data_IF_542643409100
#
_entry.id   IF_542643409100
#
_cell.length_a   1.000
_cell.length_b   1.000
_cell.length_c   1.000
_cell.angle_alpha   90.00
_cell.angle_beta   90.00
_cell.angle_gamma   90.00
#
_symmetry.space_group_name_H-M   'P 1'
#
loop_
_entity.id
_entity.type
_entity.pdbx_description
1 polymer ?
#
# COMPACT_ATOMS: atom_id res chain seq x y z
N UNK A 1 9.40 -2.42 6.11
CA UNK A 1 7.88 -2.94 6.30
C UNK A 1 6.94 -3.58 4.95
N UNK A 2 6.01 -3.77 4.71
CA UNK A 2 5.34 -4.18 3.33
C UNK A 2 4.22 -3.74 3.73
N UNK A 3 3.39 -3.06 2.71
CA UNK A 3 1.81 -3.23 2.44
C UNK A 3 1.00 -3.69 1.62
N UNK A 4 -0.47 -4.24 1.55
CA UNK A 4 -0.90 -4.65 0.93
C UNK A 4 -1.35 -4.08 -0.60
N UNK A 5 -0.98 -3.06 -0.64
CA UNK A 5 -1.12 -2.47 -2.03
C UNK A 5 0.05 -1.92 -2.21
N UNK A 6 0.50 -1.60 -3.91
CA UNK A 6 1.82 -1.08 -4.45
C UNK A 6 1.63 0.84 -4.07
N UNK A 7 0.53 0.97 -3.84
CA UNK A 7 0.34 2.20 -3.29
C UNK A 7 0.55 2.74 -1.87
N UNK A 8 0.32 1.88 -1.08
CA UNK A 8 0.17 2.01 0.33
C UNK A 8 2.00 1.81 0.79
N UNK A 9 2.54 0.66 -0.17
CA UNK A 9 3.91 1.02 0.03
C UNK A 9 5.02 1.78 -0.51
N UNK A 10 4.41 2.47 -1.10
CA UNK A 10 5.32 4.25 -1.48
C UNK A 10 5.27 5.23 -0.49
N UNK A 11 4.59 4.91 0.68
CA UNK A 11 4.08 4.90 1.56
C UNK A 11 5.30 5.17 2.77
N UNK A 12 5.55 3.81 2.80
CA UNK A 12 6.58 3.63 3.66
C UNK A 12 8.02 3.56 2.99
N UNK A 13 9.10 4.17 3.66
CA UNK A 13 10.50 4.29 3.09
C UNK A 13 10.92 3.00 3.03
N UNK A 14 11.48 2.69 1.59
CA UNK A 14 11.59 1.41 1.39
C UNK A 14 10.97 0.39 1.04
N UNK A 15 9.52 0.79 0.68
CA UNK A 15 8.46 -0.19 1.16
C UNK A 15 8.56 -0.90 0.14
N UNK A 16 7.64 -2.29 -0.27
CA UNK A 16 6.97 -2.69 -0.93
C UNK A 16 6.35 -3.43 -0.40
N UNK A 17 5.59 -4.21 -1.71
CA UNK A 17 4.17 -4.93 -1.76
C UNK A 17 4.47 -6.21 -1.09
N UNK A 18 3.49 -7.01 -0.19
CA UNK A 18 3.89 -8.25 0.60
C UNK A 18 3.57 -9.12 -0.70
N UNK A 19 3.16 -8.90 -1.43
CA UNK A 19 3.05 -9.76 -2.50
C UNK A 19 4.24 -10.33 -3.47
N UNK A 20 5.08 -9.49 -3.46
CA UNK A 20 6.63 -9.22 -3.51
C UNK A 20 7.97 -9.97 -3.13
N UNK A 21 7.79 -9.57 -1.64
CA UNK A 21 8.65 -9.40 -1.02
C UNK A 21 8.57 -11.12 -0.18
N UNK A 22 7.03 -11.24 -0.14
CA UNK A 22 6.68 -13.05 0.54
C UNK A 22 6.93 -13.82 -0.61
N UNK A 23 6.76 -13.17 -2.04
CA UNK A 23 6.55 -14.05 -3.01
C UNK A 23 5.12 -15.17 -2.69
N UNK A 24 3.93 -14.55 -2.50
CA UNK A 24 3.00 -14.55 -2.51
C UNK A 24 2.36 -15.30 -3.41
N UNK A 25 1.74 -16.24 -3.33
CA UNK A 25 0.75 -16.61 -5.29
C UNK A 25 -0.47 -15.61 -5.27
N UNK A 26 -0.64 -15.32 -6.64
CA UNK A 26 -1.68 -14.91 -6.98
C UNK A 26 -3.06 -15.57 -6.71
N UNK A 27 -2.55 -16.77 -6.91
CA UNK A 27 -3.58 -17.64 -6.64
C UNK A 27 -3.50 -18.30 -5.35
N UNK A 28 -4.42 -17.80 -4.40
CA UNK A 28 -4.05 -18.29 -2.47
C UNK A 28 -5.50 -19.03 -2.39
N UNK A 29 -4.98 -20.39 -1.15
CA UNK A 29 -6.29 -20.88 -0.54
C UNK A 29 -5.44 -21.39 0.79
N UNK A 30 -6.32 -22.01 1.18
CA UNK A 30 -5.99 -22.30 3.15
C UNK A 30 -4.61 -23.00 3.18
N UNK A 31 -4.05 -24.03 1.82
CA UNK A 31 -2.88 -24.83 2.08
C UNK A 31 -1.62 -24.37 1.05
N UNK A 32 -2.21 -22.97 0.63
CA UNK A 32 -1.07 -22.42 0.08
C UNK A 32 -0.08 -21.73 0.05
N UNK A 33 1.59 -21.81 0.31
CA UNK A 33 2.79 -21.33 0.95
C UNK A 33 3.33 -20.33 -0.23
N UNK A 34 4.11 -19.79 0.44
CA UNK A 34 5.10 -18.41 0.02
C UNK A 34 6.25 -19.21 -1.03
N UNK A 35 6.22 -18.68 -1.99
CA UNK A 35 7.35 -18.96 -3.36
C UNK A 35 8.92 -19.24 -3.01
N UNK A 36 9.02 -19.57 -1.68
CA UNK A 36 10.56 -18.86 -0.91
C UNK A 36 11.30 -20.22 -0.52
N UNK A 37 12.70 -20.12 -0.79
CA UNK A 37 13.61 -21.31 -0.19
C UNK A 37 14.01 -20.82 0.43
N UNK A 38 14.81 -22.12 1.04
CA UNK A 38 15.78 -22.20 2.88
C UNK A 38 16.62 -21.10 2.16
N UNK A 39 17.62 -21.38 1.18
CA UNK A 39 19.18 -20.66 0.80
C UNK A 39 18.77 -19.56 -0.06
N UNK A 40 17.27 -19.01 -0.13
CA UNK A 40 17.34 -17.94 -1.01
C UNK A 40 17.89 -16.45 -0.32
N UNK A 41 18.71 -15.41 -0.70
CA UNK A 41 18.69 -14.36 -0.28
C UNK A 41 17.43 -13.68 0.29
N UNK A 42 16.33 -13.92 -0.04
CA UNK A 42 15.29 -13.97 0.62
C UNK A 42 14.45 -13.97 2.63
N UNK A 43 15.32 -15.34 2.13
CA UNK A 43 15.36 -16.10 3.48
C UNK A 43 16.38 -15.38 4.47
N UNK A 44 17.65 -15.24 3.71
CA UNK A 44 18.51 -14.70 4.58
C UNK A 44 18.09 -13.18 5.66
N UNK A 45 17.34 -12.67 4.39
CA UNK A 45 16.99 -11.60 4.92
C UNK A 45 15.53 -11.49 6.13
N UNK A 46 14.58 -12.40 5.78
CA UNK A 46 13.60 -13.22 6.82
C UNK A 46 14.75 -13.53 7.73
N UNK A 47 15.64 -13.70 8.47
CA UNK A 47 16.30 -14.79 9.21
C UNK A 47 16.85 -13.38 9.96
N UNK A 48 17.44 -12.16 9.67
CA UNK A 48 18.31 -11.01 9.83
C UNK A 48 16.55 -10.42 10.38
N UNK A 49 15.73 -10.43 9.77
CA UNK A 49 14.78 -9.54 10.35
C UNK A 49 13.90 -10.04 11.89
N UNK A 50 14.09 -9.35 13.00
CA UNK A 50 12.87 -9.34 14.18
C UNK A 50 11.67 -9.10 13.87
N UNK A 51 11.77 -7.72 13.44
CA UNK A 51 10.27 -6.94 13.03
C UNK A 51 10.06 -7.72 11.91
N UNK A 52 8.36 -7.68 11.56
CA UNK A 52 7.76 -7.63 9.78
C UNK A 52 6.33 -6.50 10.47
N UNK A 53 6.33 -5.26 9.88
CA UNK A 53 5.56 -4.72 9.67
C UNK A 53 4.80 -4.83 8.20
N UNK A 54 3.35 -4.80 9.05
CA UNK A 54 2.43 -4.81 7.35
C UNK A 54 1.41 -4.07 7.50
N UNK A 55 1.49 -3.00 6.16
CA UNK A 55 0.83 -1.96 6.26
C UNK A 55 -0.66 -2.18 5.61
N UNK A 56 -1.94 -1.64 5.66
CA UNK A 56 -3.37 -2.10 5.28
C UNK A 56 -3.51 -3.11 5.16
N UNK A 57 -3.14 -4.35 6.26
CA UNK A 57 -2.93 -5.82 6.50
C UNK A 57 -4.81 -5.94 6.03
N UNK A 58 -5.98 -5.23 6.66
CA UNK A 58 -7.38 -5.59 6.65
C UNK A 58 -7.68 -5.74 4.69
N UNK A 59 -6.81 -5.37 4.56
CA UNK A 59 -7.28 -5.40 2.02
C UNK A 59 -6.45 -6.62 2.11
N UNK A 60 -6.14 -7.56 2.77
CA UNK A 60 -5.23 -8.46 2.53
C UNK A 60 -6.05 -9.26 2.82
N UNK A 61 -6.08 -10.83 1.73
CA UNK A 61 -6.61 -11.81 2.20
C UNK A 61 -6.40 -12.92 3.05
N UNK A 62 -7.47 -13.39 3.98
CA UNK A 62 -6.32 -14.22 5.16
C UNK A 62 -5.12 -15.23 4.74
N UNK A 63 -5.34 -16.09 3.50
CA UNK A 63 -4.83 -16.83 3.37
C UNK A 63 -3.33 -16.28 3.45
N UNK A 64 -3.24 -15.14 2.75
CA UNK A 64 -1.88 -14.06 2.20
C UNK A 64 -1.01 -14.29 3.86
N UNK A 65 -1.54 -14.08 4.60
CA UNK A 65 -1.35 -13.79 6.18
C UNK A 65 -0.56 -15.89 6.88
N UNK A 66 -1.58 -16.21 6.51
CA UNK A 66 -1.51 -17.86 6.61
C UNK A 66 -0.45 -18.54 5.95
N UNK A 67 -0.42 -18.20 4.76
CA UNK A 67 0.65 -18.61 4.25
C UNK A 67 1.98 -18.41 4.19
N UNK A 68 1.89 -16.64 4.39
CA UNK A 68 3.35 -15.94 5.26
C UNK A 68 3.66 -16.75 6.27
N UNK A 69 2.61 -17.04 7.66
CA UNK A 69 2.96 -17.29 8.93
C UNK A 69 4.11 -19.14 8.74
N UNK A 70 2.77 -19.90 7.43
CA UNK A 70 3.63 -21.67 7.45
C UNK A 70 4.89 -21.70 6.25
N UNK A 71 5.17 -20.34 5.55
CA UNK A 71 6.37 -20.24 5.21
C UNK A 71 7.73 -19.83 6.18
N UNK A 72 7.04 -18.36 6.90
CA UNK A 72 8.14 -18.42 7.80
C UNK A 72 8.46 -19.45 8.89
N UNK A 73 7.35 -20.34 9.33
CA UNK A 73 7.42 -21.36 10.15
C UNK A 73 8.94 -22.76 9.75
N UNK A 74 8.94 -22.70 8.17
CA UNK A 74 9.40 -23.79 7.48
C UNK A 74 10.93 -23.06 7.32
N UNK A 75 10.87 -21.82 6.54
CA UNK A 75 12.41 -21.33 6.03
C UNK A 75 12.97 -20.87 7.57
N UNK A 76 12.24 -20.74 8.53
CA UNK A 76 13.00 -20.13 9.58
C UNK A 76 13.45 -21.62 10.97
N UNK A 77 12.90 -23.04 10.26
CA UNK A 77 12.87 -23.82 11.14
C UNK A 77 12.50 -23.94 12.73
N UNK A 78 11.24 -22.89 12.70
CA UNK A 78 10.91 -22.79 14.08
C UNK A 78 9.10 -23.21 13.97
N UNK A 79 8.88 -24.54 13.99
CA UNK A 79 7.45 -24.72 13.46
C UNK A 79 6.21 -24.40 14.87
N UNK A 80 6.96 -24.30 15.82
CA UNK A 80 6.38 -23.79 17.27
C UNK A 80 5.72 -22.96 17.29
N UNK A 81 6.47 -22.04 16.94
CA UNK A 81 6.32 -20.08 17.40
C UNK A 81 5.48 -19.67 15.65
N UNK A 82 4.10 -18.50 15.89
CA UNK A 82 3.83 -18.38 14.97
C UNK A 82 4.89 -17.02 13.97
N UNK A 83 4.88 -17.11 12.96
CA UNK A 83 5.61 -16.57 11.69
C UNK A 83 7.13 -16.88 12.12
N UNK A 84 7.26 -18.17 12.36
CA UNK A 84 8.55 -18.69 13.27
C UNK A 84 9.77 -17.87 14.36
N UNK A 85 8.45 -17.08 14.99
CA UNK A 85 9.09 -16.41 15.74
C UNK A 85 9.58 -15.09 15.93
N UNK A 86 8.94 -14.96 14.78
CA UNK A 86 9.53 -12.80 14.53
C UNK A 86 8.02 -11.84 15.37
N UNK A 87 8.48 -10.91 15.12
CA UNK A 87 7.20 -10.20 15.45
C UNK A 87 6.87 -9.94 14.21
N UNK A 88 5.18 -9.45 14.48
CA UNK A 88 4.38 -9.12 13.33
C UNK A 88 3.45 -8.18 13.54
N UNK A 89 3.12 -7.02 13.08
CA UNK A 89 2.87 -5.77 13.41
C UNK A 89 2.08 -5.88 11.86
N UNK A 90 0.86 -5.43 12.38
CA UNK A 90 -0.25 -5.13 11.14
C UNK A 90 -1.05 -4.28 11.70
N UNK A 91 -0.94 -3.06 10.52
CA UNK A 91 -1.95 -1.88 10.48
C UNK A 91 -2.41 -1.67 9.77
N UNK A 92 -3.76 -0.40 9.90
CA UNK A 92 -5.01 -0.29 9.04
C UNK A 92 -6.05 -0.44 9.69
N UNK A 93 -7.11 -0.01 8.84
CA UNK A 93 -8.46 0.37 9.46
C UNK A 93 -9.37 -0.44 8.54
N UNK A 94 -10.41 -1.01 9.48
CA UNK A 94 -10.56 -2.28 9.33
C UNK A 94 -12.39 -1.95 9.22
N UNK A 95 -12.77 -0.83 9.25
CA UNK A 95 -13.41 0.06 8.40
C UNK A 95 -13.31 0.60 6.81
N UNK A 96 -12.05 0.32 6.57
CA UNK A 96 -11.98 0.46 4.75
C UNK A 96 -12.52 -0.71 4.18
N UNK A 97 -12.06 -0.99 3.21
CA UNK A 97 -12.55 -1.96 2.03
C UNK A 97 -12.05 -3.32 2.50
N UNK A 98 -12.67 -4.23 2.44
CA UNK A 98 -12.42 -5.55 2.61
C UNK A 98 -11.94 -6.44 1.76
N UNK A 99 -11.17 -7.43 1.72
CA UNK A 99 -10.78 -7.85 0.87
C UNK A 99 -11.15 -8.41 -0.62
N UNK A 100 -10.68 -8.22 -1.77
CA UNK A 100 -11.65 -8.67 -2.74
C UNK A 100 -11.53 -9.71 -3.29
N UNK A 101 -12.99 -10.33 -3.33
CA UNK A 101 -13.32 -11.67 -4.04
C UNK A 101 -13.98 -11.44 -4.79
N UNK A 102 -13.14 -11.91 -6.34
CA UNK A 102 -13.57 -11.80 -7.51
C UNK A 102 -15.24 -12.56 -7.99
N UNK A 103 -16.18 -11.70 -7.76
CA UNK A 103 -17.23 -12.82 -7.77
C UNK A 103 -18.31 -13.41 -6.76
N UNK A 104 -17.56 -13.07 -5.43
CA UNK A 104 -17.46 -13.72 -3.99
C UNK A 104 -18.84 -12.96 -3.58
N UNK A 105 -19.43 -13.39 -2.99
CA UNK A 105 -21.00 -13.34 -1.56
C UNK A 105 -20.20 -12.86 -0.69
N UNK A 106 -21.34 -12.28 -0.02
CA UNK A 106 -20.91 -11.42 1.54
C UNK A 106 -20.05 -12.09 2.38
N UNK A 107 -20.56 -14.14 2.21
CA UNK A 107 -20.22 -14.81 3.19
C UNK A 107 -18.79 -14.83 2.96
N UNK A 108 -18.54 -14.97 1.82
CA UNK A 108 -16.83 -15.40 1.10
C UNK A 108 -16.17 -14.23 1.47
N UNK A 109 -16.25 -13.30 1.20
CA UNK A 109 -15.76 -11.57 1.72
C UNK A 109 -15.58 -12.00 3.07
N UNK A 110 -16.29 -12.11 4.36
CA UNK A 110 -16.08 -12.10 5.53
C UNK A 110 -15.16 -13.43 5.42
N UNK A 111 -15.64 -14.53 5.22
CA UNK A 111 -14.52 -15.57 4.89
C UNK A 111 -13.15 -15.24 4.76
N UNK A 112 -12.80 -14.47 3.78
CA UNK A 112 -11.71 -13.77 2.95
C UNK A 112 -10.87 -12.87 4.33
N UNK A 113 -11.26 -12.48 4.96
CA UNK A 113 -11.01 -11.42 5.94
C UNK A 113 -10.14 -12.12 7.05
N UNK A 114 -8.88 -11.16 7.36
CA UNK A 114 -8.43 -11.83 8.48
C UNK A 114 -8.65 -12.19 10.22
N UNK A 115 -9.93 -11.78 10.14
CA UNK A 115 -10.50 -11.86 11.71
C UNK A 115 -11.23 -12.96 11.17
N UNK A 116 -11.10 -13.75 10.46
CA UNK A 116 -11.36 -14.96 9.93
C UNK A 116 -10.65 -15.87 9.92
N UNK A 117 -9.09 -15.84 10.33
CA UNK A 117 -7.84 -16.53 10.45
C UNK A 117 -7.72 -17.18 11.59
N UNK A 118 -7.20 -18.43 11.54
CA UNK A 118 -6.88 -18.95 12.94
C UNK A 118 -5.69 -18.30 13.23
N UNK A 119 -4.99 -17.76 12.97
CA UNK A 119 -4.17 -16.21 13.32
C UNK A 119 -4.97 -15.23 14.06
N UNK A 120 -5.84 -15.00 14.04
CA UNK A 120 -6.41 -13.73 14.56
C UNK A 120 -6.49 -14.03 16.24
N UNK A 121 -6.90 -14.86 16.87
CA UNK A 121 -6.73 -14.35 18.24
C UNK A 121 -5.42 -14.35 19.22
N UNK A 122 -4.60 -14.89 17.79
CA UNK A 122 -2.73 -14.81 18.28
C UNK A 122 -2.24 -13.18 18.37
N UNK A 123 -3.17 -12.38 17.56
CA UNK A 123 -2.78 -10.94 17.39
C UNK A 123 -3.19 -10.20 18.84
N UNK A 124 -2.64 -9.40 19.66
CA UNK A 124 -2.75 -8.41 20.84
C UNK A 124 -3.20 -7.30 19.82
N UNK A 125 -4.70 -7.00 20.29
CA UNK A 125 -5.29 -5.69 19.19
C UNK A 125 -4.56 -4.12 20.21
N UNK A 126 -4.44 -3.18 19.90
CA UNK A 126 -4.39 -1.90 19.74
C UNK A 126 -4.58 -0.93 19.29
N UNK A 127 -5.53 0.09 19.12
CA UNK A 127 -6.53 1.10 19.15
C UNK A 127 -5.71 2.38 19.05
N UNK A 128 -5.04 3.04 17.85
CA UNK A 128 -4.52 4.84 18.01
C UNK A 128 -5.96 5.23 18.09
N UNK A 129 -6.29 6.32 18.91
CA UNK A 129 -7.56 7.31 19.64
C UNK A 129 -7.20 8.80 18.84
N UNK A 130 -6.16 8.80 18.69
CA UNK A 130 -5.85 10.36 18.26
C UNK A 130 -5.84 10.73 16.90
N UNK A 131 -6.26 11.19 15.85
CA UNK A 131 -6.35 11.15 14.79
C UNK A 131 -4.96 12.92 14.23
N UNK A 132 -3.95 12.52 13.94
CA UNK A 132 -3.02 13.62 13.82
C UNK A 132 -2.93 14.28 12.89
N UNK A 133 -3.94 13.79 11.42
CA UNK A 133 -4.29 14.54 10.09
C UNK A 133 -5.53 15.53 10.48
N UNK A 134 -6.37 15.13 11.11
CA UNK A 134 -7.36 16.03 12.33
C UNK A 134 -6.45 17.04 13.31
N UNK A 135 -5.99 16.68 13.98
CA UNK A 135 -4.90 17.66 14.50
C UNK A 135 -4.02 18.84 13.70
N UNK A 136 -3.81 18.07 12.64
CA UNK A 136 -2.81 18.96 11.89
C UNK A 136 -3.46 20.33 11.12
N UNK A 137 -4.80 19.20 10.48
CA UNK A 137 -5.29 20.70 10.11
C UNK A 137 -6.33 21.42 10.87
N UNK A 138 -6.10 21.44 12.27
CA UNK A 138 -6.38 22.37 13.15
C UNK A 138 -5.11 23.65 13.67
N UNK A 139 -3.63 23.02 13.22
CA UNK A 139 -2.66 23.32 13.70
C UNK A 139 -1.41 23.50 12.58
N UNK A 140 -1.88 23.67 11.24
CA UNK A 140 -0.53 23.90 9.86
C UNK A 140 -0.64 25.62 9.43
N UNK A 141 -0.03 26.17 10.41
CA UNK A 141 1.47 26.32 10.02
C UNK A 141 2.57 26.16 10.22
N UNK A 142 3.24 25.26 8.90
CA UNK A 142 5.62 24.92 8.84
C UNK A 142 4.98 23.55 9.02
N UNK A 143 5.33 22.94 8.38
CA UNK A 143 6.92 22.12 7.89
C UNK A 143 6.73 21.00 6.27
N UNK A 144 7.49 21.34 5.50
CA UNK A 144 7.78 20.29 4.82
C UNK A 144 9.29 19.66 4.88
N UNK A 145 8.91 18.46 4.46
CA UNK A 145 9.90 17.07 4.35
C UNK A 145 10.69 16.40 3.23
N UNK A 146 11.28 17.10 2.92
CA UNK A 146 12.21 16.55 1.38
C UNK A 146 13.29 15.32 1.84
N UNK A 147 12.49 13.83 1.40
CA UNK A 147 13.70 12.83 0.92
C UNK A 147 13.74 12.01 -0.08
N UNK A 148 14.37 11.73 -0.55
CA UNK A 148 14.86 10.20 -0.99
C UNK A 148 14.02 9.81 -2.30
N UNK A 149 14.78 9.72 -3.39
CA UNK A 149 14.64 9.48 -4.88
C UNK A 149 15.57 8.49 -4.38
N UNK A 150 15.24 7.37 -4.17
CA UNK A 150 15.87 5.74 -4.20
C UNK A 150 15.85 4.72 -5.52
N UNK A 151 15.19 5.15 -6.20
CA UNK A 151 15.22 4.50 -8.06
C UNK A 151 15.69 4.53 -8.81
N UNK A 152 16.72 3.96 -9.72
CA UNK A 152 16.83 4.53 -11.48
C UNK A 152 15.53 4.43 -12.08
N UNK A 153 15.23 5.79 -13.14
CA UNK A 153 14.10 6.05 -13.30
C UNK A 153 14.16 4.83 -14.29
N UNK A 154 14.83 3.91 -14.69
CA UNK A 154 15.05 3.12 -16.05
C UNK A 154 14.65 1.78 -15.46
N UNK A 155 14.55 1.54 -14.01
CA UNK A 155 14.01 0.36 -12.90
C UNK A 155 12.17 0.90 -13.44
N UNK A 156 11.97 2.07 -13.15
CA UNK A 156 10.27 2.49 -12.77
C UNK A 156 9.94 2.37 -14.24
N UNK A 157 10.10 2.77 -15.06
CA UNK A 157 9.70 2.99 -16.43
C UNK A 157 9.07 1.35 -17.24
N UNK A 158 10.51 0.26 -16.57
CA UNK A 158 9.83 -1.04 -16.70
C UNK A 158 8.48 -1.84 -16.34
N UNK A 159 8.37 -1.05 -14.78
CA UNK A 159 7.47 -1.72 -13.88
C UNK A 159 6.15 -2.07 -14.38
N UNK A 160 5.27 -2.41 -14.91
CA UNK A 160 3.92 -2.40 -15.32
C UNK A 160 2.84 -3.26 -14.24
N UNK A 161 2.83 -2.54 -13.36
CA UNK A 161 2.04 -2.84 -12.13
C UNK A 161 0.54 -2.74 -12.07
N UNK A 162 -0.33 -3.62 -12.07
CA UNK A 162 -1.69 -3.41 -11.89
C UNK A 162 -2.53 -2.94 -10.57
N UNK A 163 -3.34 -1.66 -11.06
CA UNK A 163 -3.86 -0.81 -9.81
C UNK A 163 -2.60 0.85 -9.99
N UNK A 164 -1.70 0.91 -11.03
CA UNK A 164 -0.84 1.99 -10.74
C UNK A 164 -0.88 2.37 -12.59
N UNK A 165 -1.30 3.41 -12.75
CA UNK A 165 -0.99 4.67 -14.08
C UNK A 165 0.18 3.55 -14.99
N UNK A 166 0.21 3.24 -16.23
CA UNK A 166 1.33 2.80 -16.80
C UNK A 166 2.28 3.82 -16.61
N UNK A 167 3.67 3.47 -17.11
CA UNK A 167 4.88 4.88 -17.18
C UNK A 167 4.53 6.26 -18.28
N UNK A 168 3.75 5.75 -19.30
CA UNK A 168 3.43 6.28 -20.15
C UNK A 168 2.07 6.82 -20.30
N UNK A 169 1.89 7.98 -19.54
CA UNK A 169 0.60 8.57 -19.51
C UNK A 169 -0.42 9.03 -20.40
N UNK A 170 -1.34 8.84 -21.07
CA UNK A 170 -2.17 9.40 -22.05
C UNK A 170 -3.00 10.01 -21.59
N UNK A 171 -2.83 11.39 -22.05
CA UNK A 171 -3.57 12.78 -21.24
C UNK A 171 -4.43 13.17 -22.40
N UNK A 172 -5.51 13.58 -22.14
CA UNK A 172 -6.50 14.86 -22.81
C UNK A 172 -7.27 16.10 -22.17
N UNK A 173 -7.41 17.12 -22.51
CA UNK A 173 -8.44 17.87 -22.44
C UNK A 173 -9.65 17.44 -22.30
N UNK A 174 -10.14 17.86 -20.66
CA UNK A 174 -11.47 17.62 -19.94
C UNK A 174 -11.48 16.39 -19.39
N UNK A 175 -10.23 15.09 -19.00
CA UNK A 175 -10.17 14.22 -18.63
C UNK A 175 -9.97 14.77 -16.80
N UNK A 176 -10.85 13.58 -16.10
CA UNK A 176 -10.31 13.69 -14.44
C UNK A 176 -9.23 12.94 -14.05
N UNK A 177 -8.56 13.36 -13.38
CA UNK A 177 -7.20 12.89 -13.24
C UNK A 177 -7.55 12.75 -11.45
N UNK A 178 -6.58 12.32 -10.72
CA UNK A 178 -5.74 12.12 -9.38
C UNK A 178 -4.49 12.06 -9.03
N UNK A 179 -4.63 13.13 -8.55
CA UNK A 179 -2.98 13.13 -7.72
C UNK A 179 -2.91 11.68 -6.99
N UNK A 180 -1.46 10.92 -7.14
CA UNK A 180 -1.30 10.08 -6.61
C UNK A 180 0.01 10.40 -5.20
N UNK A 181 0.28 11.53 -5.10
CA UNK A 181 1.39 11.78 -4.61
C UNK A 181 1.22 13.74 -3.83
N UNK A 182 2.32 13.75 -2.97
CA UNK A 182 1.83 15.37 -2.28
C UNK A 182 2.75 16.14 -3.54
N UNK A 183 1.98 17.16 -3.89
CA UNK A 183 2.98 18.44 -4.78
C UNK A 183 2.99 19.46 -4.01
N UNK A 184 1.87 19.86 -3.77
CA UNK A 184 2.09 21.36 -2.81
C UNK A 184 0.42 21.35 -1.95
N UNK A 185 0.74 20.50 -0.74
CA UNK A 185 -0.85 20.49 0.29
C UNK A 185 -1.57 22.11 -0.06
N UNK A 186 -0.70 23.45 -0.01
CA UNK A 186 -0.97 24.94 0.04
C UNK A 186 -1.71 25.16 -1.19
N UNK A 187 -1.85 24.01 -2.02
CA UNK A 187 -2.35 24.85 -3.30
C UNK A 187 -3.52 23.40 -3.52
N UNK A 188 -4.14 22.71 -2.74
CA UNK A 188 -5.11 21.55 -2.29
C UNK A 188 -3.97 20.40 -3.52
N UNK A 189 -3.10 20.88 -3.91
CA UNK A 189 -2.14 19.41 -4.71
C UNK A 189 -1.47 18.38 -4.04
N UNK A 190 -2.46 17.59 -3.20
CA UNK A 190 -2.47 16.62 -2.40
C UNK A 190 -2.56 15.18 -2.95
N UNK A 191 -2.04 13.93 -2.10
CA UNK A 191 -2.68 12.74 -2.58
C UNK A 191 -4.23 12.57 -2.33
N UNK A 192 -4.82 12.43 -3.69
CA UNK A 192 -6.21 11.80 -3.38
C UNK A 192 -7.08 13.13 -4.39
N UNK A 193 -6.50 14.58 -4.65
CA UNK A 193 -6.99 15.50 -5.01
C UNK A 193 -7.58 15.30 -6.32
N UNK A 194 -8.81 15.31 -6.84
CA UNK A 194 -9.13 15.02 -8.10
C UNK A 194 -9.50 16.47 -8.60
N UNK A 195 -9.04 16.77 -10.43
CA UNK A 195 -8.27 17.70 -11.14
C UNK A 195 -9.27 17.01 -12.56
N UNK A 196 -9.40 18.15 -13.39
CA UNK A 196 -9.92 18.23 -14.38
C UNK A 196 -8.79 18.76 -15.43
N UNK A 197 -8.46 18.55 -16.55
CA UNK A 197 -7.52 18.96 -17.54
C UNK A 197 -8.27 19.68 -18.29
N UNK A 198 -7.86 20.84 -17.82
CA UNK A 198 -8.31 21.97 -18.94
C UNK A 198 -7.46 22.23 -20.05
N UNK A 199 -6.36 22.01 -20.05
CA UNK A 199 -5.16 21.84 -21.17
C UNK A 199 -4.01 21.50 -21.13
N UNK A 200 -3.09 20.65 -21.73
CA UNK A 200 -2.11 20.43 -22.00
C UNK A 200 -0.59 21.24 -22.39
N UNK A 201 0.17 22.04 -21.77
CA UNK A 201 1.40 22.77 -22.27
C UNK A 201 2.61 21.65 -22.05
N UNK A 202 3.61 22.05 -22.87
CA UNK A 202 4.92 21.66 -23.13
C UNK A 202 5.51 21.06 -21.75
N UNK A 203 5.49 22.02 -20.79
CA UNK A 203 6.34 21.34 -18.99
C UNK A 203 5.07 21.62 -18.19
N UNK A 204 3.64 21.71 -18.17
CA UNK A 204 3.07 21.87 -17.01
C UNK A 204 1.47 21.40 -17.81
N UNK A 205 0.91 20.33 -16.85
CA UNK A 205 -0.83 20.33 -16.80
C UNK A 205 -1.53 21.47 -16.34
N UNK A 206 -2.26 22.07 -16.68
CA UNK A 206 -3.08 22.85 -16.47
C UNK A 206 -4.24 22.10 -16.11
N UNK A 207 -4.98 22.61 -15.05
CA UNK A 207 -6.27 21.39 -14.42
C UNK A 207 -7.18 22.33 -13.51
N UNK A 208 -7.87 22.01 -13.50
CA UNK A 208 -8.86 22.57 -11.99
C UNK A 208 -9.39 21.55 -10.88
N UNK A 209 -9.41 21.95 -9.85
CA UNK A 209 -9.90 21.35 -8.89
C UNK A 209 -11.49 20.92 -8.48
N UNK A 210 -11.78 19.70 -8.87
CA UNK A 210 -13.39 18.91 -8.75
C UNK A 210 -14.37 19.23 -7.72
N UNK A 211 -13.22 18.72 -6.44
CA UNK A 211 -14.28 18.76 -5.42
C UNK A 211 -13.62 19.83 -3.85
N UNK A 212 -14.25 19.74 -3.09
CA UNK A 212 -13.59 20.51 -1.61
C UNK A 212 -13.66 21.89 -1.83
N UNK A 213 -13.04 22.67 -0.61
CA UNK A 213 -13.36 24.08 -0.16
C UNK A 213 -12.14 25.04 -1.81
N UNK A 214 -11.52 24.23 -2.42
CA UNK A 214 -10.91 24.48 -3.62
C UNK A 214 -11.56 24.40 -5.13
N UNK A 215 -12.97 24.32 -5.07
CA UNK A 215 -13.32 23.53 -5.96
C UNK A 215 -13.61 24.41 -7.27
N UNK A 216 -12.81 24.53 -8.27
CA UNK A 216 -12.96 25.22 -9.45
C UNK A 216 -11.73 26.39 -9.82
N UNK A 217 -10.83 26.09 -8.89
CA UNK A 217 -9.69 26.72 -8.86
C UNK A 217 -8.34 25.88 -9.68
N UNK A 218 -7.68 27.05 -10.50
CA UNK A 218 -6.52 26.68 -11.75
C UNK A 218 -5.34 26.14 -10.42
N UNK A 219 -5.06 24.95 -11.16
CA UNK A 219 -3.98 24.57 -10.39
C UNK A 219 -2.80 24.39 -11.93
N UNK A 220 -1.35 24.18 -11.83
CA UNK A 220 -0.38 23.96 -12.77
C UNK A 220 0.19 22.68 -11.77
N UNK A 221 0.75 21.46 -12.50
CA UNK A 221 1.06 21.04 -12.13
C UNK A 221 2.50 20.52 -13.37
N UNK A 222 3.75 20.60 -12.56
CA UNK A 222 4.89 20.33 -13.48
C UNK A 222 4.93 19.06 -14.28
N UNK A 223 5.32 18.71 -15.02
CA UNK A 223 5.54 17.57 -16.01
C UNK A 223 7.11 17.42 -15.80
N UNK A 224 7.31 15.93 -15.00
CA UNK A 224 8.47 15.28 -14.99
C UNK A 224 8.70 14.65 -16.08
#
# INVERSE_FOLDING_TARGET
AVASSGIASLLLMGGRTAHSTFKIPLKIDGESTCNINKRSQVTELMRKASLIVWDEAPMAHRHAFEAVDRTLRDVLDNEAEPFGGKVVVLSGDFRQILPVVKGGSATETIDACLKSSELWPLFQKVRLTENMRVRTAATSDMEDDEDGNLFEQEVLNSLNISGIPPHKLKLKKGMPIIMMRNLNPDLGLCNGTRLRIVELKDHVIHATIMDGDRQGQHVLIPRI
#
